data_IF_448719334226
#
_entry.id   IF_448719334226
#
_cell.length_a   1.000
_cell.length_b   1.000
_cell.length_c   1.000
_cell.angle_alpha   90.00
_cell.angle_beta   90.00
_cell.angle_gamma   90.00
#
_symmetry.space_group_name_H-M   'P 1'
#
loop_
_entity.id
_entity.type
_entity.pdbx_description
1 polymer ?
#
# COMPACT_ATOMS: atom_id res chain seq x y z
N UNK A 1 63.17 -18.67 9.41
CA UNK A 1 62.28 -17.59 9.31
C UNK A 1 61.35 -17.87 8.56
N UNK A 2 60.36 -18.22 8.94
CA UNK A 2 58.89 -18.83 8.35
C UNK A 2 57.85 -18.07 8.82
N UNK A 3 57.47 -17.27 7.07
CA UNK A 3 56.59 -15.99 6.98
C UNK A 3 55.02 -17.00 7.15
N UNK A 4 54.43 -16.96 8.46
CA UNK A 4 52.90 -16.85 8.12
C UNK A 4 52.32 -16.16 7.55
N UNK A 5 51.39 -16.22 6.51
CA UNK A 5 50.27 -15.11 5.83
C UNK A 5 49.05 -16.20 6.07
N UNK A 6 48.90 -14.92 6.94
CA UNK A 6 47.19 -15.09 7.16
C UNK A 6 46.52 -14.93 6.03
N UNK A 7 45.76 -15.73 5.52
CA UNK A 7 44.73 -15.44 4.62
C UNK A 7 43.29 -14.31 4.97
N UNK A 8 43.15 -13.39 5.14
CA UNK A 8 41.67 -12.45 6.01
C UNK A 8 40.74 -13.06 5.17
N UNK A 9 40.25 -14.41 4.70
CA UNK A 9 38.55 -13.75 4.13
C UNK A 9 37.92 -13.29 4.93
N UNK A 10 37.54 -12.05 4.00
CA UNK A 10 36.35 -11.07 4.86
C UNK A 10 35.36 -11.75 3.62
N UNK A 11 34.54 -12.50 4.66
CA UNK A 11 33.32 -13.13 3.93
C UNK A 11 32.46 -11.75 4.71
N UNK A 12 31.86 -10.83 3.60
CA UNK A 12 31.47 -9.83 2.94
C UNK A 12 29.87 -10.40 3.33
N UNK A 13 29.13 -10.59 4.96
CA UNK A 13 27.78 -10.88 4.75
C UNK A 13 27.31 -9.44 4.38
N UNK A 14 26.89 -9.78 3.04
CA UNK A 14 25.70 -8.75 2.31
C UNK A 14 24.75 -9.29 3.21
N UNK A 15 24.05 -8.50 4.16
CA UNK A 15 22.91 -7.88 4.72
C UNK A 15 22.07 -6.99 3.86
N UNK A 16 21.38 -8.32 2.83
CA UNK A 16 19.75 -7.29 2.35
C UNK A 16 19.01 -6.83 3.61
N UNK A 17 19.67 -5.89 3.82
CA UNK A 17 18.51 -5.15 4.51
C UNK A 17 17.10 -4.53 3.52
N UNK A 18 16.55 -5.46 3.52
CA UNK A 18 14.82 -4.83 2.68
C UNK A 18 13.90 -4.51 3.19
N UNK A 19 13.73 -3.48 3.47
CA UNK A 19 12.81 -2.41 3.97
C UNK A 19 12.76 -1.01 3.41
N UNK A 20 11.61 -0.71 2.80
CA UNK A 20 10.79 0.05 3.41
C UNK A 20 9.39 -0.15 2.74
N UNK A 21 8.81 -1.59 2.39
CA UNK A 21 7.55 -2.13 2.33
C UNK A 21 7.15 -1.88 0.89
N UNK A 22 7.53 -3.29 0.09
CA UNK A 22 7.46 -3.41 -1.27
C UNK A 22 6.22 -3.34 -1.67
N UNK A 23 5.52 -4.40 -2.92
CA UNK A 23 4.63 -4.39 -3.71
C UNK A 23 3.33 -5.80 -3.20
N UNK A 24 2.45 -5.67 -3.04
CA UNK A 24 1.36 -6.99 -2.38
C UNK A 24 0.35 -6.68 -3.65
N UNK A 25 -0.35 -7.90 -3.51
CA UNK A 25 -1.53 -7.92 -4.49
C UNK A 25 -2.63 -8.96 -4.15
N UNK A 26 -3.49 -8.85 -4.67
CA UNK A 26 -4.48 -10.10 -4.45
C UNK A 26 -3.91 -11.49 -5.43
N UNK A 27 -2.86 -10.75 -6.07
CA UNK A 27 -2.62 -12.10 -7.08
C UNK A 27 -1.64 -11.62 -7.81
N UNK A 28 -0.22 -12.45 -7.74
CA UNK A 28 0.86 -11.68 -8.38
C UNK A 28 0.80 -12.14 -9.87
N UNK A 29 1.79 -11.32 -10.47
CA UNK A 29 1.58 -11.86 -12.07
C UNK A 29 0.20 -11.24 -12.97
N UNK A 30 -0.42 -10.89 -12.32
CA UNK A 30 -1.82 -10.38 -13.04
C UNK A 30 -1.94 -8.76 -13.21
N UNK A 31 -2.04 -8.97 -14.14
CA UNK A 31 -2.25 -6.90 -14.79
C UNK A 31 -3.49 -6.47 -14.46
N UNK A 32 -4.21 -7.18 -14.49
CA UNK A 32 -6.03 -6.88 -13.98
C UNK A 32 -5.98 -6.72 -12.57
N UNK A 33 -5.76 -7.76 -11.61
CA UNK A 33 -5.14 -7.56 -10.33
C UNK A 33 -5.22 -6.83 -9.21
N UNK A 34 -5.43 -6.36 -8.42
CA UNK A 34 -5.53 -5.57 -7.70
C UNK A 34 -4.21 -5.15 -6.88
N UNK A 35 -3.19 -4.10 -6.88
CA UNK A 35 -1.91 -3.82 -6.59
C UNK A 35 -1.70 -2.77 -5.59
N UNK A 36 -0.95 -2.81 -4.41
CA UNK A 36 -0.45 -1.73 -3.70
C UNK A 36 1.32 -1.66 -3.43
N UNK A 37 1.97 -0.79 -4.02
CA UNK A 37 2.97 -0.29 -3.25
C UNK A 37 3.20 0.20 -2.10
N UNK A 38 3.80 -0.18 -0.81
CA UNK A 38 3.74 0.40 0.39
C UNK A 38 4.59 1.35 1.15
N UNK A 39 5.28 2.33 0.14
CA UNK A 39 6.88 2.79 0.17
C UNK A 39 6.72 4.17 1.68
N UNK A 40 7.52 4.33 1.59
CA UNK A 40 7.51 5.81 2.52
C UNK A 40 7.20 6.70 2.17
N UNK A 41 6.73 7.25 0.89
CA UNK A 41 6.87 8.58 -0.41
C UNK A 41 5.17 7.95 -1.07
N UNK A 42 4.98 9.00 -1.86
CA UNK A 42 3.76 9.02 -2.59
C UNK A 42 4.09 7.55 -3.42
N UNK A 43 2.99 7.09 -4.11
CA UNK A 43 2.69 5.86 -5.36
C UNK A 43 1.28 6.13 -5.39
N UNK A 44 1.21 5.79 -6.65
CA UNK A 44 0.25 5.44 -7.43
C UNK A 44 -0.93 4.08 -6.60
N UNK A 45 -1.91 4.64 -6.54
CA UNK A 45 -3.35 3.58 -6.35
C UNK A 45 -4.26 3.71 -6.79
N UNK A 46 -5.18 2.53 -7.95
CA UNK A 46 -5.64 2.38 -8.69
C UNK A 46 -7.06 2.13 -7.84
N UNK A 47 -7.80 2.93 -7.02
CA UNK A 47 -9.05 2.84 -6.29
C UNK A 47 -10.17 2.06 -7.55
N UNK A 48 -10.46 2.96 -8.17
CA UNK A 48 -11.13 2.36 -9.31
C UNK A 48 -11.11 2.22 -10.66
N UNK A 49 -11.25 1.39 -11.30
CA UNK A 49 -10.35 1.37 -12.59
C UNK A 49 -11.07 2.44 -13.58
N UNK A 50 -9.88 3.29 -14.10
CA UNK A 50 -10.01 4.17 -15.08
C UNK A 50 -11.05 5.49 -14.61
N UNK A 51 -11.58 5.68 -13.17
CA UNK A 51 -12.24 6.44 -12.50
C UNK A 51 -12.06 6.89 -11.12
N UNK A 52 -10.88 6.62 -10.62
CA UNK A 52 -10.65 7.10 -9.65
C UNK A 52 -8.30 6.56 -9.62
N UNK A 53 -7.77 7.26 -9.91
CA UNK A 53 -6.17 7.11 -9.17
C UNK A 53 -6.05 7.93 -7.95
N UNK A 54 -5.22 7.53 -7.02
CA UNK A 54 -4.56 8.38 -6.19
C UNK A 54 -3.16 8.17 -5.79
N UNK A 55 -2.55 9.18 -5.23
CA UNK A 55 -1.37 9.15 -4.70
C UNK A 55 -1.88 8.70 -3.19
N UNK A 56 -0.76 7.79 -2.54
CA UNK A 56 -0.39 7.40 -1.17
C UNK A 56 0.92 7.38 -0.78
N UNK A 57 1.09 7.59 1.31
CA UNK A 57 1.88 7.13 0.81
C UNK A 57 1.93 6.23 2.16
N UNK A 58 2.97 5.17 2.98
CA UNK A 58 2.54 4.76 4.14
C UNK A 58 3.68 4.32 4.94
N UNK A 59 3.26 4.45 6.23
CA UNK A 59 4.08 4.58 7.86
C UNK A 59 3.95 3.32 7.99
N UNK A 60 5.00 2.68 8.88
CA UNK A 60 5.20 1.69 9.50
C UNK A 60 5.15 2.69 11.10
N UNK A 61 3.85 1.45 11.90
CA UNK A 61 4.01 1.96 13.27
C UNK A 61 3.62 0.63 13.94
N UNK A 62 4.73 0.26 14.89
CA UNK A 62 4.49 -1.09 15.60
C UNK A 62 4.63 -2.18 14.09
N UNK A 63 4.14 -3.35 14.53
CA UNK A 63 3.69 -4.23 13.25
C UNK A 63 2.25 -3.94 12.35
N UNK A 64 2.00 -2.26 12.01
CA UNK A 64 0.76 -2.09 11.30
C UNK A 64 1.75 -1.32 9.87
N UNK A 65 0.96 -0.80 9.36
CA UNK A 65 1.39 -0.26 7.82
C UNK A 65 -0.13 1.06 8.07
N UNK A 66 -0.18 2.16 8.27
CA UNK A 66 -0.82 3.34 7.87
C UNK A 66 -0.35 3.77 6.65
N UNK A 67 -1.83 3.50 5.68
CA UNK A 67 -1.72 4.31 4.42
C UNK A 67 -2.76 5.00 4.45
N UNK A 68 -1.93 6.80 3.85
CA UNK A 68 -2.66 7.79 4.25
C UNK A 68 -2.87 8.53 2.46
N UNK A 69 -3.96 8.86 2.20
CA UNK A 69 -4.37 9.98 0.58
C UNK A 69 -3.57 10.99 0.96
N UNK A 70 -3.26 11.40 -0.27
CA UNK A 70 -2.05 12.48 -0.39
C UNK A 70 -2.51 13.61 -1.73
N UNK A 71 -2.73 13.45 -3.00
CA UNK A 71 -3.23 13.67 -4.14
C UNK A 71 -4.28 13.26 -4.93
N UNK A 72 -4.55 13.64 -5.46
CA UNK A 72 -5.23 12.72 -7.06
C UNK A 72 -4.82 13.10 -7.87
N UNK A 73 -4.32 11.92 -8.73
CA UNK A 73 -3.48 11.61 -9.89
C UNK A 73 -4.23 11.19 -11.21
N UNK A 74 -5.27 10.71 -11.18
CA UNK A 74 -6.19 10.59 -12.33
C UNK A 74 -8.04 10.65 -11.64
N UNK A 75 -8.63 11.15 -12.41
CA UNK A 75 -10.31 11.10 -12.72
C UNK A 75 -10.72 10.65 -13.51
N UNK A 76 -11.83 9.61 -13.61
CA UNK A 76 -12.62 9.30 -14.54
C UNK A 76 -14.06 10.53 -14.12
N UNK A 77 -15.66 10.09 -15.12
CA UNK A 77 -16.62 10.49 -14.84
C UNK A 77 -17.07 10.22 -13.43
N UNK A 78 -17.27 8.76 -13.07
CA UNK A 78 -17.45 8.67 -11.37
C UNK A 78 -16.55 9.58 -10.56
N UNK A 79 -15.38 9.34 -10.47
CA UNK A 79 -14.38 10.34 -9.70
C UNK A 79 -14.61 11.75 -9.37
N UNK A 80 -14.79 12.33 -10.89
CA UNK A 80 -15.21 13.41 -10.47
C UNK A 80 -16.50 14.40 -10.09
N UNK A 81 -17.32 13.45 -9.82
CA UNK A 81 -18.54 13.94 -8.45
C UNK A 81 -17.77 13.95 -7.16
N UNK A 82 -16.74 13.60 -6.61
CA UNK A 82 -16.62 13.83 -5.47
C UNK A 82 -15.91 14.53 -5.26
N UNK A 83 -16.30 15.29 -3.64
CA UNK A 83 -15.77 16.47 -3.46
C UNK A 83 -14.17 16.63 -2.58
N UNK A 84 -13.32 16.41 -3.51
CA UNK A 84 -12.08 15.61 -3.27
C UNK A 84 -11.38 17.32 -2.81
N UNK A 85 -11.76 18.46 -2.41
CA UNK A 85 -11.55 19.72 -2.15
C UNK A 85 -11.74 19.17 -0.14
N UNK A 86 -12.26 18.56 -0.02
CA UNK A 86 -12.75 17.95 2.03
C UNK A 86 -12.07 17.28 1.83
N UNK A 87 -11.68 16.18 1.08
CA UNK A 87 -11.08 14.89 1.69
C UNK A 87 -9.09 15.31 2.67
N UNK A 88 -9.33 14.46 3.75
CA UNK A 88 -8.21 14.57 4.28
C UNK A 88 -6.98 13.82 4.08
N UNK A 89 -6.05 14.54 4.36
CA UNK A 89 -4.21 13.58 3.94
C UNK A 89 -3.86 13.06 5.16
N UNK A 90 -4.43 13.51 6.58
CA UNK A 90 -3.95 12.86 7.80
C UNK A 90 -4.73 12.08 8.22
N UNK A 91 -5.67 11.70 7.94
CA UNK A 91 -6.35 10.29 7.99
C UNK A 91 -6.44 9.18 7.30
N UNK A 92 -5.99 8.23 8.21
CA UNK A 92 -5.60 6.53 7.47
C UNK A 92 -6.74 6.14 6.69
N UNK A 93 -6.56 6.03 4.86
CA UNK A 93 -7.15 5.37 4.35
C UNK A 93 -7.46 3.95 4.01
N UNK A 94 -6.53 3.34 4.78
CA UNK A 94 -6.45 1.86 4.94
C UNK A 94 -5.06 1.25 5.81
N UNK A 95 -5.24 0.03 6.57
CA UNK A 95 -4.66 -0.46 7.61
C UNK A 95 -4.03 -1.34 6.86
N UNK A 96 -2.83 -1.76 7.00
CA UNK A 96 -2.36 -3.23 6.97
C UNK A 96 -1.51 -3.99 7.51
N UNK A 97 -1.97 -5.17 8.32
CA UNK A 97 -0.82 -6.03 9.07
C UNK A 97 -0.10 -6.75 8.40
N UNK A 98 1.17 -6.46 8.23
CA UNK A 98 1.72 -8.10 7.63
C UNK A 98 2.38 -9.21 8.25
N UNK A 99 2.49 -10.23 7.65
CA UNK A 99 2.88 -11.22 8.49
C UNK A 99 3.93 -12.42 7.51
N UNK A 100 5.26 -12.24 7.42
CA UNK A 100 6.02 -12.91 6.10
C UNK A 100 5.48 -12.43 4.67
N UNK A 101 5.53 -13.36 4.23
CA UNK A 101 4.62 -12.74 2.66
C UNK A 101 2.91 -12.89 2.29
N UNK A 102 2.50 -12.16 3.48
CA UNK A 102 0.70 -12.07 3.39
C UNK A 102 0.31 -10.93 4.12
N UNK A 103 -0.43 -10.44 4.07
CA UNK A 103 -0.92 -9.51 4.33
C UNK A 103 -2.37 -9.30 4.28
N UNK A 104 -2.72 -8.58 5.38
CA UNK A 104 -4.11 -8.52 5.47
C UNK A 104 -4.36 -6.76 5.57
N UNK A 105 -4.86 -6.55 4.50
CA UNK A 105 -5.68 -5.31 4.30
C UNK A 105 -7.26 -4.51 4.99
N UNK A 106 -7.28 -3.84 6.00
CA UNK A 106 -8.41 -2.96 6.04
C UNK A 106 -8.83 -1.71 4.92
N UNK A 107 -9.68 -1.46 4.21
CA UNK A 107 -9.78 -0.24 3.91
C UNK A 107 -11.02 0.73 4.52
N UNK A 108 -10.65 1.73 5.17
CA UNK A 108 -11.76 2.59 5.82
C UNK A 108 -12.39 3.83 4.28
N UNK A 109 -12.03 3.92 3.31
CA UNK A 109 -12.51 5.11 2.70
C UNK A 109 -11.49 6.34 2.53
N UNK A 110 -12.41 7.44 2.23
CA UNK A 110 -11.83 8.59 2.43
C UNK A 110 -12.42 9.45 2.84
N UNK A 111 -11.77 10.61 4.20
CA UNK A 111 -12.65 10.59 4.64
C UNK A 111 -12.57 12.30 4.75
N UNK A 112 -13.63 12.54 4.86
CA UNK A 112 -14.24 14.05 4.59
C UNK A 112 -14.13 15.25 5.86
N UNK A 113 -13.45 15.74 5.74
CA UNK A 113 -13.27 16.80 6.58
C UNK A 113 -14.50 17.72 6.86
N UNK A 114 -15.66 17.43 6.06
CA UNK A 114 -16.61 18.98 6.20
C UNK A 114 -18.29 17.97 6.84
N UNK A 115 -17.88 16.89 6.46
CA UNK A 115 -19.16 15.87 7.44
C UNK A 115 -18.55 14.99 8.66
N UNK A 116 -17.28 15.08 8.60
CA UNK A 116 -16.16 14.45 9.74
C UNK A 116 -16.66 12.48 9.96
N UNK A 117 -16.66 12.41 8.38
CA UNK A 117 -17.10 10.82 7.89
C UNK A 117 -16.56 10.05 6.97
N UNK A 118 -16.23 8.78 7.04
CA UNK A 118 -15.73 8.13 6.04
C UNK A 118 -16.90 8.11 5.00
N UNK A 119 -16.42 7.69 3.56
CA UNK A 119 -17.15 7.92 2.45
C UNK A 119 -16.27 6.90 1.32
N UNK A 120 -16.87 6.36 0.15
CA UNK A 120 -15.92 5.38 -0.33
C UNK A 120 -15.63 4.48 -0.04
N UNK A 121 -15.77 4.24 0.90
CA UNK A 121 -15.57 2.43 1.66
C UNK A 121 -16.11 0.93 0.89
N UNK A 122 -17.07 1.02 0.59
CA UNK A 122 -17.84 0.24 -0.48
C UNK A 122 -17.51 -0.21 -1.84
N UNK A 123 -17.51 0.91 -2.25
CA UNK A 123 -17.28 1.46 -3.87
C UNK A 123 -15.85 1.07 -4.49
N UNK A 124 -14.95 1.14 -3.62
CA UNK A 124 -13.46 0.50 -4.23
C UNK A 124 -13.26 -1.13 -5.71
N UNK A 125 -13.09 -0.90 -6.49
CA UNK A 125 -13.34 -1.97 -7.10
C UNK A 125 -12.75 -3.78 -6.70
N UNK A 126 -11.52 -3.06 -5.52
CA UNK A 126 -10.79 -4.34 -4.95
C UNK A 126 -11.85 -4.66 -3.75
N UNK A 127 -12.23 -3.93 -3.03
CA UNK A 127 -13.40 -4.16 -1.92
C UNK A 127 -14.92 -4.83 -2.75
N UNK A 128 -15.32 -4.70 -3.59
CA UNK A 128 -16.10 -5.33 -4.22
C UNK A 128 -16.00 -6.72 -4.67
N UNK A 129 -14.68 -6.84 -5.22
CA UNK A 129 -14.16 -8.30 -5.52
C UNK A 129 -13.76 -9.19 -4.52
N UNK A 130 -12.62 -8.74 -3.72
CA UNK A 130 -11.68 -9.10 -2.76
C UNK A 130 -11.82 -9.09 -1.27
N UNK A 131 -13.01 -8.50 -0.73
CA UNK A 131 -13.02 -7.83 0.26
C UNK A 131 -14.10 -9.46 0.85
N UNK A 132 -13.66 -10.00 2.06
CA UNK A 132 -14.08 -10.85 3.06
C UNK A 132 -14.15 -10.26 4.35
N UNK A 133 -15.35 -10.31 5.29
CA UNK A 133 -15.81 -9.78 5.99
C UNK A 133 -14.85 -8.66 6.99
N UNK A 134 -14.67 -7.51 5.59
CA UNK A 134 -14.23 -6.08 5.98
C UNK A 134 -12.66 -6.15 6.00
N UNK A 135 -12.15 -7.51 5.57
CA UNK A 135 -10.84 -7.70 5.36
C UNK A 135 -9.92 -8.18 3.86
N UNK A 136 -8.78 -7.26 3.09
CA UNK A 136 -8.57 -8.02 2.11
C UNK A 136 -7.17 -8.56 2.23
N UNK A 137 -7.40 -10.19 1.55
CA UNK A 137 -5.84 -10.99 2.00
C UNK A 137 -4.91 -10.34 0.67
N UNK A 138 -3.66 -10.18 0.57
CA UNK A 138 -2.66 -9.54 -0.42
C UNK A 138 -1.37 -10.76 0.07
N UNK A 139 -0.29 -11.10 -1.33
CA UNK A 139 0.83 -11.37 -0.97
C UNK A 139 2.03 -10.75 -1.70
N UNK A 140 2.71 -10.81 -0.53
CA UNK A 140 4.07 -10.19 -1.39
C UNK A 140 4.44 -10.23 -2.52
N UNK A 141 4.33 -9.99 -3.63
CA UNK A 141 5.03 -9.85 -5.01
C UNK A 141 6.58 -9.10 -5.19
N UNK A 142 7.26 -10.50 -5.58
CA UNK A 142 8.69 -9.90 -6.06
C UNK A 142 8.33 -9.52 -7.46
N UNK A 143 8.87 -8.02 -7.60
CA UNK A 143 8.64 -7.67 -8.58
C UNK A 143 10.38 -7.24 -9.39
#
# INVERSE_FOLDING_TARGET
MSRIIVLLCFISLSTFANSNYGTWSVECNSDDAFHITLKGNDTPLVINNNQIIISIHSKKINNNIEVYYDNIIDLGAGGMKLDWGNVSNSKVVANIILNENTGYMKWYGFFDKKTNTFFWNAEPDFVQKFEKNGIITIYRCDI
#
